data_IF_533629401322
#
_entry.id   IF_533629401322
#
_cell.length_a   1.000
_cell.length_b   1.000
_cell.length_c   1.000
_cell.angle_alpha   90.00
_cell.angle_beta   90.00
_cell.angle_gamma   90.00
#
_symmetry.space_group_name_H-M   'P 1'
#
loop_
_entity.id
_entity.type
_entity.pdbx_description
1 polymer ?
#
# COMPACT_ATOMS: atom_id res chain seq x y z
N UNK A 1 -6.41 -11.52 -8.30
CA UNK A 1 -7.25 -12.76 -7.24
C UNK A 1 -6.97 -11.45 -6.14
N UNK A 2 -7.85 -10.97 -5.13
CA UNK A 2 -8.03 -10.34 -4.03
C UNK A 2 -7.98 -11.00 -3.15
N UNK A 3 -7.60 -11.15 -2.02
CA UNK A 3 -8.43 -12.01 -0.68
C UNK A 3 -7.18 -11.83 0.30
N UNK A 4 -8.08 -12.44 1.49
CA UNK A 4 -7.44 -11.83 3.21
C UNK A 4 -7.64 -13.29 3.63
N UNK A 5 -7.00 -13.00 4.75
CA UNK A 5 -6.69 -14.57 5.77
C UNK A 5 -6.18 -13.73 7.08
N UNK A 6 -6.65 -14.55 7.73
CA UNK A 6 -5.76 -14.23 9.38
C UNK A 6 -4.82 -15.37 10.00
N UNK A 7 -3.66 -14.88 10.27
CA UNK A 7 -3.15 -15.85 11.15
C UNK A 7 -2.44 -15.08 12.47
N UNK A 8 -1.73 -16.16 12.91
CA UNK A 8 -1.12 -16.11 14.11
C UNK A 8 0.09 -16.07 14.44
N UNK A 9 0.91 -15.47 12.86
CA UNK A 9 2.28 -15.01 12.38
C UNK A 9 3.24 -14.99 13.59
N UNK A 10 4.45 -15.34 13.38
CA UNK A 10 5.59 -14.94 14.03
C UNK A 10 5.74 -13.60 13.80
N UNK A 11 6.09 -12.61 14.88
CA UNK A 11 6.80 -11.50 14.29
C UNK A 11 7.56 -11.54 13.31
N UNK A 12 7.47 -10.84 12.25
CA UNK A 12 8.60 -9.88 11.31
C UNK A 12 9.66 -9.12 12.08
N UNK A 13 11.09 -9.37 11.72
CA UNK A 13 12.20 -8.71 12.67
C UNK A 13 11.32 -6.70 12.05
N UNK A 14 10.60 -6.25 11.15
CA UNK A 14 10.01 -4.90 10.73
C UNK A 14 9.35 -5.07 11.73
N UNK A 15 8.20 -5.29 11.97
CA UNK A 15 7.05 -5.45 12.91
C UNK A 15 7.33 -5.54 14.35
N UNK A 16 8.22 -5.34 15.16
CA UNK A 16 9.03 -4.82 16.20
C UNK A 16 9.40 -3.39 15.94
N UNK A 17 9.88 -3.06 15.06
CA UNK A 17 10.14 -1.84 14.89
C UNK A 17 9.13 -1.03 14.79
N UNK A 18 8.18 -1.12 13.51
CA UNK A 18 7.37 -0.08 12.99
C UNK A 18 5.71 -0.72 13.88
N UNK A 19 5.18 -1.71 14.42
CA UNK A 19 4.05 -1.88 15.08
C UNK A 19 3.91 -2.48 16.26
N UNK A 20 5.07 -2.02 17.15
CA UNK A 20 5.29 -2.51 18.60
C UNK A 20 3.83 -2.91 19.27
N UNK A 21 2.63 -2.20 19.18
CA UNK A 21 1.35 -2.29 19.72
C UNK A 21 0.70 -4.04 19.41
N UNK A 22 1.11 -4.53 18.25
CA UNK A 22 0.44 -5.92 17.70
C UNK A 22 1.60 -6.78 18.08
N UNK A 23 2.38 -6.62 19.19
CA UNK A 23 3.30 -7.68 19.49
C UNK A 23 2.50 -8.70 20.36
N UNK A 24 2.70 -9.86 20.28
CA UNK A 24 1.97 -10.74 21.02
C UNK A 24 2.06 -10.87 22.83
N UNK A 25 1.60 -10.42 23.51
CA UNK A 25 1.64 -10.72 25.03
C UNK A 25 2.51 -11.00 25.68
N UNK A 26 2.68 -12.26 25.09
CA UNK A 26 4.48 -13.13 25.48
C UNK A 26 5.72 -12.73 24.92
N UNK A 27 5.58 -11.56 24.76
CA UNK A 27 6.90 -11.01 24.31
C UNK A 27 6.97 -9.31 24.75
N UNK A 28 5.78 -8.98 25.23
CA UNK A 28 5.67 -7.52 25.90
C UNK A 28 4.34 -7.49 26.53
N UNK A 29 4.94 -6.95 28.01
CA UNK A 29 3.80 -6.62 28.60
C UNK A 29 2.69 -5.27 28.75
N UNK A 30 3.10 -4.25 27.75
CA UNK A 30 2.42 -3.20 26.81
C UNK A 30 1.49 -3.32 25.48
N UNK A 31 1.11 -4.57 25.36
CA UNK A 31 0.83 -5.24 24.44
C UNK A 31 -1.57 -5.23 24.24
N UNK A 32 -1.96 -4.53 23.60
CA UNK A 32 -3.37 -4.98 23.81
C UNK A 32 -3.37 -6.10 22.19
N UNK A 33 -3.96 -7.02 23.51
CA UNK A 33 -4.59 -8.76 23.03
C UNK A 33 -5.32 -8.40 21.31
N UNK A 34 -4.75 -8.92 20.39
CA UNK A 34 -5.21 -10.32 19.84
C UNK A 34 -3.61 -10.63 18.81
N UNK A 35 -3.02 -11.70 18.92
CA UNK A 35 -1.64 -11.72 17.92
C UNK A 35 -2.72 -12.24 16.88
N UNK A 36 -3.22 -11.30 15.72
CA UNK A 36 -3.76 -12.02 14.90
C UNK A 36 -3.13 -10.88 13.84
N UNK A 37 -2.67 -11.36 12.30
CA UNK A 37 -2.33 -10.57 11.64
C UNK A 37 -3.40 -10.51 10.43
N UNK A 38 -3.78 -9.55 9.89
CA UNK A 38 -4.60 -9.84 8.75
C UNK A 38 -4.00 -9.09 7.40
N UNK A 39 -4.00 -10.51 6.72
CA UNK A 39 -3.00 -10.41 5.44
C UNK A 39 -3.66 -9.85 4.43
N UNK A 40 -4.00 -8.86 3.58
CA UNK A 40 -4.59 -8.83 2.57
C UNK A 40 -3.82 -8.38 1.22
N UNK A 41 -4.14 -9.67 0.57
CA UNK A 41 -3.33 -10.16 -0.68
C UNK A 41 -3.56 -9.63 -1.89
N UNK A 42 -2.95 -8.76 -2.63
CA UNK A 42 -3.32 -7.93 -3.62
C UNK A 42 -1.85 -8.04 -4.82
N UNK A 43 -2.36 -7.35 -5.89
CA UNK A 43 -1.42 -7.44 -6.87
C UNK A 43 -0.08 -6.62 -6.73
N UNK A 44 1.21 -7.59 -7.05
CA UNK A 44 2.41 -6.44 -6.54
C UNK A 44 2.49 -5.62 -7.46
N UNK A 45 2.90 -4.48 -7.19
CA UNK A 45 3.19 -3.33 -7.90
C UNK A 45 5.11 -3.03 -7.81
N UNK A 46 5.30 -2.51 -8.32
CA UNK A 46 6.95 -2.54 -8.72
C UNK A 46 7.44 -1.50 -7.80
N UNK A 47 7.17 -0.14 -7.82
CA UNK A 47 7.53 1.24 -7.27
C UNK A 47 6.47 2.37 -7.03
N UNK A 48 6.44 3.00 -6.00
CA UNK A 48 5.35 4.04 -5.33
C UNK A 48 5.67 5.16 -6.70
N UNK A 49 5.28 5.81 -6.79
CA UNK A 49 5.11 7.58 -7.73
C UNK A 49 6.09 8.22 -6.94
N UNK A 50 6.05 8.30 -5.95
CA UNK A 50 6.95 8.41 -5.05
C UNK A 50 8.62 8.48 -5.25
N UNK A 51 9.03 7.03 -5.31
CA UNK A 51 10.14 6.94 -6.06
C UNK A 51 10.18 6.45 -7.70
N UNK A 52 9.21 5.93 -8.37
CA UNK A 52 9.34 6.49 -9.45
C UNK A 52 9.96 7.85 -9.88
N UNK A 53 9.38 8.50 -9.47
CA UNK A 53 9.93 10.30 -9.32
C UNK A 53 11.48 10.88 -9.28
N UNK A 54 11.82 9.80 -8.21
CA UNK A 54 12.63 10.06 -7.71
C UNK A 54 14.15 9.32 -8.64
N UNK A 55 13.69 8.15 -8.74
CA UNK A 55 14.73 7.21 -9.61
C UNK A 55 14.64 7.71 -11.41
N UNK A 56 13.81 8.31 -11.64
CA UNK A 56 13.44 8.68 -12.98
C UNK A 56 12.74 10.37 -12.77
N UNK A 57 13.74 10.66 -14.06
CA UNK A 57 12.32 12.15 -14.23
C UNK A 57 11.68 12.54 -15.37
N UNK A 58 10.10 12.16 -15.06
CA UNK A 58 9.30 11.80 -16.27
C UNK A 58 9.08 12.90 -16.99
N UNK A 59 9.45 12.75 -18.39
CA UNK A 59 8.91 13.85 -19.34
C UNK A 59 7.47 14.25 -19.32
N UNK A 60 7.05 15.70 -20.11
CA UNK A 60 5.63 16.19 -19.58
C UNK A 60 4.70 15.01 -20.29
N UNK A 61 4.72 14.12 -20.99
CA UNK A 61 4.31 13.50 -21.48
C UNK A 61 3.28 12.51 -20.77
N UNK A 62 4.50 11.25 -19.46
CA UNK A 62 4.58 11.03 -18.61
C UNK A 62 3.85 11.60 -17.55
N UNK A 63 4.13 12.70 -17.25
CA UNK A 63 3.36 13.58 -15.96
C UNK A 63 1.79 13.62 -16.58
N UNK A 64 1.80 13.63 -17.43
CA UNK A 64 0.10 14.32 -18.12
C UNK A 64 -0.72 12.81 -18.25
N UNK A 65 0.09 11.80 -18.55
CA UNK A 65 -0.64 10.32 -18.48
C UNK A 65 -0.49 9.91 -16.75
N UNK A 66 0.31 10.23 -15.92
CA UNK A 66 -0.23 9.86 -14.64
C UNK A 66 -1.14 10.79 -13.96
N UNK A 67 -1.58 11.77 -14.41
CA UNK A 67 -2.55 12.64 -13.89
C UNK A 67 -3.62 12.28 -14.56
N UNK A 68 -3.80 12.21 -15.45
CA UNK A 68 -5.53 11.41 -16.30
C UNK A 68 -5.34 10.25 -15.52
N UNK A 69 -4.24 8.93 -14.97
CA UNK A 69 -4.78 7.95 -14.81
C UNK A 69 -5.57 8.62 -13.47
N UNK A 70 -5.01 9.18 -12.63
CA UNK A 70 -5.50 9.63 -11.28
C UNK A 70 -6.64 10.33 -11.43
N UNK A 71 -7.51 11.01 -12.18
CA UNK A 71 -8.53 11.68 -12.79
C UNK A 71 -9.54 10.57 -12.66
N UNK A 72 -8.96 9.94 -13.61
CA UNK A 72 -9.96 8.40 -13.72
C UNK A 72 -10.52 7.88 -12.70
N UNK A 73 -9.07 7.65 -11.68
CA UNK A 73 -8.99 6.70 -10.34
C UNK A 73 -10.51 8.17 -9.84
N UNK A 74 -10.21 8.76 -9.37
CA UNK A 74 -10.84 10.00 -8.86
C UNK A 74 -12.35 10.17 -9.17
N UNK A 75 -12.18 9.75 -10.57
CA UNK A 75 -14.14 9.79 -11.05
C UNK A 75 -14.72 8.38 -10.65
N UNK A 76 -14.14 7.27 -11.13
CA UNK A 76 -14.41 6.72 -10.31
C UNK A 76 -15.03 6.15 -8.69
N UNK A 77 -13.94 6.78 -7.95
CA UNK A 77 -14.27 6.56 -6.18
C UNK A 77 -15.34 7.46 -6.34
N UNK A 78 -15.29 9.15 -6.78
CA UNK A 78 -16.42 9.58 -6.48
C UNK A 78 -17.71 9.01 -7.34
N UNK A 79 -18.15 8.46 -8.29
CA UNK A 79 -19.14 7.52 -8.44
C UNK A 79 -19.78 6.91 -7.83
N UNK A 80 -19.06 5.83 -6.80
CA UNK A 80 -19.02 5.03 -5.60
C UNK A 80 -19.56 5.87 -4.49
N UNK A 81 -19.40 6.51 -4.13
CA UNK A 81 -19.40 8.07 -2.65
C UNK A 81 -18.50 7.28 -2.14
N UNK A 82 -16.93 6.94 -2.63
CA UNK A 82 -15.74 6.72 -1.79
C UNK A 82 -14.83 7.94 -1.67
N UNK A 83 -14.25 8.57 -0.65
CA UNK A 83 -12.96 9.27 -0.31
C UNK A 83 -12.15 8.02 -0.30
N UNK A 84 -10.98 8.67 -0.55
CA UNK A 84 -9.96 7.64 -0.43
C UNK A 84 -9.07 8.49 1.03
N UNK A 85 -8.92 9.54 0.93
CA UNK A 85 -8.91 10.90 2.45
C UNK A 85 -7.01 10.66 2.43
N UNK A 86 -6.21 10.10 1.92
CA UNK A 86 -4.94 9.72 1.81
C UNK A 86 -4.26 9.88 0.62
N UNK A 87 -4.39 10.90 -0.47
CA UNK A 87 -4.12 10.95 -1.55
C UNK A 87 -2.81 11.52 -2.04
N UNK A 88 -1.53 10.88 -2.05
CA UNK A 88 0.02 11.16 -1.89
C UNK A 88 0.68 10.20 -3.31
N UNK A 89 1.41 10.61 -3.13
CA UNK A 89 2.83 10.06 -4.49
C UNK A 89 2.99 8.43 -3.62
N UNK A 90 3.03 8.89 -2.49
CA UNK A 90 3.46 7.38 -1.69
C UNK A 90 2.43 6.47 -1.80
N UNK A 91 1.04 6.66 -1.95
CA UNK A 91 0.05 5.45 -1.99
C UNK A 91 -0.36 5.37 -3.50
N UNK A 92 0.13 5.87 -4.37
CA UNK A 92 -0.02 5.26 -5.79
C UNK A 92 1.18 4.40 -6.07
N UNK A 93 0.56 3.21 -6.82
CA UNK A 93 1.40 2.23 -7.30
C UNK A 93 1.83 2.30 -8.59
N UNK A 94 2.96 2.17 -9.55
CA UNK A 94 3.32 1.52 -10.64
C UNK A 94 3.63 0.37 -10.80
N UNK A 95 2.77 -0.48 -12.06
CA UNK A 95 3.22 -1.04 -12.49
C UNK A 95 4.42 -0.83 -13.70
N UNK A 96 5.13 -1.70 -13.62
CA UNK A 96 5.94 -1.91 -15.34
C UNK A 96 5.24 -2.49 -15.85
N UNK A 97 4.82 -2.39 -16.97
CA UNK A 97 4.28 -3.00 -18.11
C UNK A 97 5.23 -4.25 -18.57
N UNK A 98 6.71 -4.27 -18.45
CA UNK A 98 7.13 -5.46 -19.03
C UNK A 98 6.41 -6.98 -18.95
N UNK A 99 5.28 -7.04 -19.36
CA UNK A 99 4.68 -8.16 -19.62
C UNK A 99 4.99 -8.71 -20.92
N UNK A 100 6.39 -9.85 -20.10
CA UNK A 100 6.37 -10.81 -21.18
C UNK A 100 5.31 -12.03 -19.89
#
# INVERSE_FOLDING_TARGET
MYSCFVDSSSLFNEAQEYYRMVIPTRLSSDSYRRNKTLFIIMRKYDLTLNEYIQLNKPNNYQRLLFFAQLLETLLYLNKHSIVHRDLKSDNLLICNTTSE
#
